data_IF_510838044329
#
_entry.id   IF_510838044329
#
_cell.length_a   1.000
_cell.length_b   1.000
_cell.length_c   1.000
_cell.angle_alpha   90.00
_cell.angle_beta   90.00
_cell.angle_gamma   90.00
#
_symmetry.space_group_name_H-M   'P 1'
#
loop_
_entity.id
_entity.type
_entity.pdbx_description
1 polymer ?
#
# COMPACT_ATOMS: atom_id res chain seq x y z
N UNK A 1 14.69 -14.32 -9.15
CA UNK A 1 13.05 -14.34 -10.16
C UNK A 1 12.59 -15.38 -10.41
N UNK A 2 13.65 -17.24 -10.25
CA UNK A 2 13.19 -18.11 -10.19
C UNK A 2 12.17 -18.63 -9.39
N UNK A 3 13.24 -18.00 -7.70
CA UNK A 3 11.91 -18.44 -6.95
C UNK A 3 10.30 -18.71 -6.64
N UNK A 4 10.23 -17.18 -6.93
CA UNK A 4 8.72 -16.90 -7.13
C UNK A 4 8.03 -17.48 -8.00
N UNK A 5 8.35 -17.52 -9.15
CA UNK A 5 7.89 -18.45 -10.30
C UNK A 5 7.65 -19.45 -10.00
N UNK A 6 8.35 -20.68 -9.35
CA UNK A 6 8.15 -21.83 -8.84
C UNK A 6 7.18 -22.08 -7.92
N UNK A 7 7.54 -21.22 -7.30
CA UNK A 7 6.30 -21.01 -5.41
C UNK A 7 5.02 -20.75 -6.24
N UNK A 8 4.82 -19.83 -7.51
CA UNK A 8 3.43 -19.61 -7.82
C UNK A 8 2.60 -20.38 -8.47
N UNK A 9 3.58 -21.38 -9.69
CA UNK A 9 3.52 -22.23 -10.30
C UNK A 9 2.89 -23.51 -9.59
N UNK A 10 3.61 -23.52 -8.37
CA UNK A 10 3.23 -24.88 -6.89
C UNK A 10 1.82 -24.24 -6.00
N UNK A 11 1.59 -23.21 -6.03
CA UNK A 11 0.52 -22.82 -5.16
C UNK A 11 -0.71 -22.87 -6.19
N UNK A 12 -0.45 -22.69 -7.73
CA UNK A 12 -1.42 -22.75 -8.86
C UNK A 12 -1.94 -24.26 -8.99
N UNK A 13 -1.13 -25.14 -9.02
CA UNK A 13 -0.99 -26.39 -9.34
C UNK A 13 -1.72 -27.26 -7.92
N UNK A 14 -1.18 -26.76 -7.23
CA UNK A 14 -2.24 -26.95 -5.46
C UNK A 14 -3.71 -26.83 -5.52
N UNK A 15 -3.95 -25.56 -5.85
CA UNK A 15 -5.51 -25.10 -6.43
C UNK A 15 -5.89 -25.62 -7.03
N UNK A 16 -5.30 -26.02 -8.16
CA UNK A 16 -5.93 -27.00 -9.53
C UNK A 16 -6.49 -28.23 -8.76
N UNK A 17 -5.64 -28.84 -7.65
CA UNK A 17 -5.71 -30.21 -7.26
C UNK A 17 -6.46 -30.40 -6.51
N UNK A 18 -6.97 -29.47 -5.49
CA UNK A 18 -8.20 -29.51 -4.55
C UNK A 18 -9.20 -29.33 -5.28
N UNK A 19 -9.70 -28.60 -6.67
CA UNK A 19 -10.51 -28.24 -7.66
C UNK A 19 -11.14 -29.56 -7.83
N UNK A 20 -9.90 -30.26 -8.59
CA UNK A 20 -10.29 -31.70 -9.08
C UNK A 20 -10.99 -32.54 -8.04
N UNK A 21 -10.23 -33.18 -6.48
CA UNK A 21 -10.78 -33.60 -5.54
C UNK A 21 -11.99 -33.34 -5.26
N UNK A 22 -12.55 -32.42 -4.69
CA UNK A 22 -13.72 -31.55 -5.02
C UNK A 22 -14.86 -31.94 -5.77
N UNK A 23 -14.18 -31.61 -7.07
CA UNK A 23 -15.44 -32.18 -8.00
C UNK A 23 -15.80 -33.63 -8.29
N UNK A 24 -14.50 -34.34 -8.11
CA UNK A 24 -14.77 -35.54 -7.86
C UNK A 24 -16.10 -36.38 -6.84
N UNK A 25 -15.49 -35.67 -5.65
CA UNK A 25 -16.51 -35.82 -4.32
C UNK A 25 -17.61 -35.54 -5.09
N UNK A 26 -17.88 -34.54 -5.39
CA UNK A 26 -19.27 -34.36 -5.72
C UNK A 26 -20.07 -35.10 -6.93
N UNK A 27 -19.02 -35.34 -7.55
CA UNK A 27 -19.45 -36.37 -8.75
C UNK A 27 -20.23 -37.61 -7.95
N UNK A 28 -19.30 -38.21 -7.35
CA UNK A 28 -19.49 -39.62 -6.80
C UNK A 28 -20.56 -39.69 -5.89
N UNK A 29 -21.03 -38.43 -5.24
CA UNK A 29 -22.09 -38.53 -4.01
C UNK A 29 -23.21 -38.40 -4.45
N UNK A 30 -23.80 -39.73 -4.34
CA UNK A 30 -25.29 -39.96 -4.19
C UNK A 30 -26.08 -39.25 -3.59
N UNK A 31 -25.49 -38.83 -1.99
CA UNK A 31 -26.57 -37.99 -1.63
C UNK A 31 -26.40 -36.60 -2.25
N UNK A 32 -27.80 -35.60 -2.30
CA UNK A 32 -27.74 -34.36 -2.90
C UNK A 32 -27.43 -33.75 -1.94
N UNK A 33 -28.07 -33.59 -0.62
CA UNK A 33 -27.83 -32.90 0.95
C UNK A 33 -26.34 -32.91 0.70
N UNK A 34 -25.87 -34.15 1.27
CA UNK A 34 -24.11 -33.71 1.22
C UNK A 34 -23.41 -33.45 0.20
N UNK A 35 -23.71 -33.35 -0.93
CA UNK A 35 -22.89 -32.89 -1.97
C UNK A 35 -23.58 -31.03 -2.24
N UNK A 36 -24.30 -30.53 -1.94
CA UNK A 36 -24.57 -29.45 -1.79
C UNK A 36 -23.60 -28.77 -0.42
N UNK A 37 -23.84 -29.37 0.26
CA UNK A 37 -23.43 -28.82 1.96
C UNK A 37 -21.76 -28.72 1.77
N UNK A 38 -20.99 -29.93 0.93
CA UNK A 38 -19.75 -29.86 0.46
C UNK A 38 -19.66 -28.56 -0.68
N UNK A 39 -20.37 -28.37 -1.27
CA UNK A 39 -20.36 -27.18 -2.25
C UNK A 39 -20.38 -25.61 -1.10
N UNK A 40 -20.81 -25.82 -0.63
CA UNK A 40 -21.54 -24.29 0.56
C UNK A 40 -20.01 -24.22 1.23
N UNK A 41 -19.59 -25.10 1.16
CA UNK A 41 -18.43 -25.44 2.39
C UNK A 41 -17.05 -24.85 1.51
N UNK A 42 -17.01 -25.12 0.32
CA UNK A 42 -15.84 -25.04 -0.18
C UNK A 42 -16.13 -23.55 -0.90
N UNK A 43 -17.13 -22.96 -0.94
CA UNK A 43 -17.36 -21.76 -1.69
C UNK A 43 -17.19 -20.80 -0.52
N UNK A 44 -17.43 -20.97 0.70
CA UNK A 44 -17.29 -20.39 2.09
C UNK A 44 -15.62 -20.21 2.29
N UNK A 45 -14.65 -21.46 1.87
CA UNK A 45 -13.20 -21.28 2.54
C UNK A 45 -12.50 -20.47 1.16
N UNK A 46 -13.65 -20.99 0.30
CA UNK A 46 -12.75 -20.14 -1.06
C UNK A 46 -13.17 -18.23 -0.99
N UNK A 47 -13.88 -18.02 -0.13
CA UNK A 47 -14.27 -16.82 -0.23
C UNK A 47 -13.74 -16.03 0.87
N UNK A 48 -13.21 -16.74 2.18
CA UNK A 48 -12.47 -16.39 2.59
C UNK A 48 -11.03 -15.95 3.44
N UNK A 49 -10.31 -17.30 2.04
CA UNK A 49 -9.05 -17.11 1.47
C UNK A 49 -8.74 -15.80 0.26
N UNK A 50 -9.68 -16.25 -0.20
CA UNK A 50 -9.94 -14.79 -1.59
C UNK A 50 -9.79 -13.85 -0.79
N UNK A 51 -10.41 -13.00 0.31
CA UNK A 51 -10.17 -11.83 1.06
C UNK A 51 -9.17 -11.99 2.01
N UNK A 52 -8.73 -12.62 2.55
CA UNK A 52 -7.54 -12.76 3.12
C UNK A 52 -6.17 -12.37 2.18
N UNK A 53 -5.74 -13.10 1.09
CA UNK A 53 -5.08 -12.22 0.32
C UNK A 53 -5.10 -11.03 -0.70
N UNK A 54 -6.17 -10.84 -0.66
CA UNK A 54 -6.32 -9.71 -1.49
C UNK A 54 -6.21 -8.26 -0.63
N UNK A 55 -7.09 -8.87 0.42
CA UNK A 55 -7.07 -8.14 1.57
C UNK A 55 -6.76 -7.64 2.87
N UNK A 56 -5.29 -7.63 3.11
CA UNK A 56 -4.43 -8.10 4.32
C UNK A 56 -5.19 -7.37 5.58
N UNK A 57 -5.67 -7.65 6.61
CA UNK A 57 -5.86 -7.66 7.56
C UNK A 57 -5.40 -6.63 8.79
N UNK A 58 -3.27 -6.40 8.31
CA UNK A 58 -2.95 -5.33 8.67
C UNK A 58 -2.00 -4.95 8.04
N UNK A 59 -1.37 -3.75 7.66
CA UNK A 59 -0.88 -3.14 6.50
C UNK A 59 0.29 -2.04 7.36
N UNK A 60 1.37 -2.04 6.97
CA UNK A 60 2.35 -1.01 7.53
C UNK A 60 1.95 0.35 7.11
N UNK A 61 1.51 1.06 8.05
CA UNK A 61 0.98 2.88 8.07
C UNK A 61 2.44 3.45 8.38
N UNK A 62 3.13 3.14 8.51
CA UNK A 62 4.50 3.74 9.29
C UNK A 62 6.01 3.62 8.24
N UNK A 63 6.63 4.44 8.07
CA UNK A 63 7.82 4.47 7.27
C UNK A 63 8.65 5.30 7.79
N UNK A 64 9.74 4.76 8.41
CA UNK A 64 11.04 5.62 8.92
C UNK A 64 12.12 6.22 8.14
N UNK A 65 12.51 7.42 7.51
CA UNK A 65 13.46 7.32 6.05
C UNK A 65 14.36 8.21 6.93
N UNK A 66 15.64 8.04 7.75
CA UNK A 66 16.88 8.75 8.36
C UNK A 66 15.93 9.37 9.52
N UNK A 67 16.12 10.14 9.41
CA UNK A 67 15.07 10.94 10.96
C UNK A 67 13.68 11.66 10.53
N UNK A 68 13.13 10.82 8.73
CA UNK A 68 11.80 11.86 8.70
C UNK A 68 10.73 10.51 8.88
N UNK A 69 9.81 10.98 9.25
CA UNK A 69 8.54 9.74 9.65
C UNK A 69 7.73 9.93 8.46
N UNK A 70 7.00 8.69 7.66
CA UNK A 70 6.09 8.61 6.57
C UNK A 70 4.90 8.05 7.38
N UNK A 71 3.34 8.71 7.29
CA UNK A 71 2.34 8.10 7.92
C UNK A 71 1.40 7.94 6.84
N UNK A 72 0.98 6.64 6.85
CA UNK A 72 -0.27 6.94 6.18
C UNK A 72 -1.67 6.99 6.98
N UNK A 73 -2.19 8.50 7.26
CA UNK A 73 -3.44 8.83 7.71
C UNK A 73 -4.14 9.26 6.90
N UNK A 74 -5.11 8.30 6.48
CA UNK A 74 -6.38 7.96 6.19
C UNK A 74 -7.43 9.40 6.28
N UNK A 75 -6.89 10.29 5.65
CA UNK A 75 -8.29 11.86 5.80
C UNK A 75 -9.40 11.04 4.71
N UNK A 76 -10.30 10.86 5.47
CA UNK A 76 -11.68 10.71 4.48
C UNK A 76 -12.13 12.19 3.62
N UNK A 77 -11.28 13.05 3.87
CA UNK A 77 -12.04 14.47 3.19
C UNK A 77 -11.15 14.85 1.87
N UNK A 78 -9.60 13.76 1.31
CA UNK A 78 -8.27 14.19 0.39
C UNK A 78 -8.40 12.86 0.03
N UNK A 79 -8.93 12.77 -1.35
CA UNK A 79 -8.71 11.13 -1.89
C UNK A 79 -7.71 10.89 -2.30
N UNK A 80 -6.05 11.86 -2.33
CA UNK A 80 -4.71 11.54 -2.31
C UNK A 80 -3.98 11.82 -1.26
N UNK A 81 -4.07 11.21 -0.46
CA UNK A 81 -3.02 10.79 0.98
C UNK A 81 -2.27 11.55 0.64
N UNK A 82 -1.65 12.74 1.00
CA UNK A 82 -0.46 13.10 1.10
C UNK A 82 1.00 13.19 1.78
N UNK A 83 1.94 12.70 1.32
CA UNK A 83 2.86 12.55 1.92
C UNK A 83 3.85 13.37 2.21
N UNK A 84 4.32 13.81 3.35
CA UNK A 84 4.95 14.83 3.64
C UNK A 84 6.51 14.30 3.80
N UNK A 85 7.61 15.16 3.69
CA UNK A 85 8.61 14.50 4.01
C UNK A 85 9.42 15.66 4.97
N UNK A 86 8.66 15.62 5.98
CA UNK A 86 9.00 16.71 7.03
C UNK A 86 8.88 18.39 6.60
N UNK A 87 9.69 18.96 6.66
CA UNK A 87 9.89 20.01 6.13
C UNK A 87 10.72 20.80 4.72
N UNK A 88 10.82 19.27 3.91
CA UNK A 88 11.22 19.21 2.79
C UNK A 88 10.21 19.41 1.42
N UNK A 89 8.96 19.07 1.58
CA UNK A 89 8.04 18.73 1.21
C UNK A 89 7.29 18.11 0.68
N UNK A 90 6.30 17.49 -0.26
CA UNK A 90 5.18 16.38 -0.60
C UNK A 90 6.03 15.48 -1.34
N UNK A 91 5.79 14.19 -1.21
CA UNK A 91 5.99 12.95 -2.19
C UNK A 91 5.29 13.00 -3.09
N UNK A 92 5.90 13.01 -4.35
CA UNK A 92 5.24 12.29 -5.78
C UNK A 92 4.86 10.89 -5.90
N UNK A 93 6.18 10.86 -5.49
CA UNK A 93 6.98 9.06 -5.73
C UNK A 93 7.95 8.69 -5.14
N UNK A 94 8.49 7.26 -4.34
CA UNK A 94 8.93 6.75 -3.53
C UNK A 94 9.45 5.77 -4.05
N UNK A 95 10.69 4.73 -3.81
CA UNK A 95 11.29 3.34 -3.71
C UNK A 95 12.66 3.51 -3.18
N UNK A 96 12.94 2.16 -2.55
CA UNK A 96 14.07 1.59 -2.72
C UNK A 96 14.82 1.00 -3.23
N UNK A 97 16.22 1.52 -3.12
CA UNK A 97 16.82 1.03 -3.89
C UNK A 97 18.19 0.39 -3.35
N UNK A 98 18.51 -0.71 -2.93
CA UNK A 98 19.31 -0.72 -2.13
C UNK A 98 19.57 -0.61 -0.33
N UNK A 99 20.22 0.18 0.03
CA UNK A 99 20.16 0.77 1.05
C UNK A 99 19.77 2.56 0.76
N UNK A 100 19.66 2.67 -0.70
CA UNK A 100 19.33 4.48 -0.97
C UNK A 100 17.61 4.16 -1.25
N UNK A 101 17.17 5.20 -0.33
CA UNK A 101 15.82 5.67 -0.48
C UNK A 101 15.85 6.80 -1.48
N UNK A 102 14.80 6.74 -2.68
CA UNK A 102 15.05 7.58 -3.57
C UNK A 102 13.12 8.16 -4.09
N UNK A 103 13.33 9.49 -4.33
CA UNK A 103 12.12 9.83 -4.29
C UNK A 103 11.82 11.00 -5.27
N UNK A 104 10.60 11.81 -5.35
CA UNK A 104 10.40 12.99 -6.39
C UNK A 104 9.30 13.86 -5.03
N UNK A 105 9.54 15.05 -4.98
CA UNK A 105 9.23 15.71 -4.01
C UNK A 105 8.58 16.59 -5.07
N UNK A 106 7.20 17.01 -4.93
CA UNK A 106 6.36 17.76 -5.96
C UNK A 106 7.12 19.30 -6.08
N UNK A 107 7.29 20.26 -6.98
CA UNK A 107 7.19 21.37 -6.95
C UNK A 107 6.03 22.25 -6.47
N UNK A 108 6.70 23.66 -6.00
CA UNK A 108 5.56 24.21 -5.14
C UNK A 108 4.77 24.31 -5.88
N UNK A 109 4.09 24.36 -6.95
CA UNK A 109 3.22 24.92 -7.86
C UNK A 109 2.04 23.77 -8.20
N UNK A 110 2.65 22.79 -8.27
CA UNK A 110 2.41 21.34 -7.97
C UNK A 110 1.32 20.98 -6.83
N UNK A 111 2.48 21.29 -6.34
CA UNK A 111 1.89 20.83 -4.60
C UNK A 111 1.10 22.00 -4.06
N UNK A 112 0.29 22.84 -3.93
CA UNK A 112 -0.43 24.21 -3.77
C UNK A 112 -1.28 23.21 -4.70
N UNK A 113 -1.21 23.21 -6.01
CA UNK A 113 -2.68 22.98 -6.37
C UNK A 113 -3.22 22.41 -5.88
N UNK A 114 -2.33 20.54 -5.03
CA UNK A 114 -3.07 19.61 -5.17
C UNK A 114 -3.68 19.76 -3.71
N UNK A 115 -2.52 20.53 -2.51
CA UNK A 115 -2.55 20.08 -1.94
C UNK A 115 -3.08 21.21 -0.48
N UNK A 116 -2.44 22.66 -0.62
CA UNK A 116 -2.30 23.90 -0.02
C UNK A 116 -3.65 25.12 -0.71
N UNK A 117 -4.33 25.51 0.00
CA UNK A 117 -4.83 27.15 -0.68
C UNK A 117 -3.69 28.37 -0.74
N UNK A 118 -3.48 28.91 -1.70
CA UNK A 118 -2.47 29.24 -2.09
C UNK A 118 -2.05 30.58 -1.77
N UNK A 119 -3.17 31.02 -0.65
CA UNK A 119 -3.29 32.41 -0.31
C UNK A 119 -2.05 33.27 0.74
N UNK A 120 -0.70 32.44 1.11
CA UNK A 120 -0.15 33.11 1.85
C UNK A 120 1.37 32.79 1.38
N UNK A 121 2.01 32.45 0.51
CA UNK A 121 3.92 31.54 0.32
C UNK A 121 4.35 32.63 -0.79
N UNK A 122 4.84 33.82 -0.41
CA UNK A 122 5.77 34.49 -1.07
C UNK A 122 7.35 33.48 -1.24
N UNK A 123 7.53 33.80 -0.02
CA UNK A 123 9.14 33.40 0.54
C UNK A 123 8.97 31.52 1.04
N UNK A 124 8.08 30.85 1.32
CA UNK A 124 8.10 29.58 1.51
C UNK A 124 8.57 28.87 0.27
N UNK A 125 8.11 29.69 -1.32
CA UNK A 125 8.41 28.76 -2.60
C UNK A 125 9.80 28.65 -3.18
N UNK A 126 10.69 29.57 -2.49
CA UNK A 126 11.78 29.65 -3.21
C UNK A 126 12.83 28.75 -1.82
N UNK A 127 12.18 28.83 -0.58
CA UNK A 127 12.85 27.22 -0.21
C UNK A 127 12.04 25.97 -0.13
N UNK A 128 11.11 26.02 -0.73
CA UNK A 128 10.39 24.30 -1.36
C UNK A 128 10.95 24.27 -2.65
N UNK A 129 11.33 24.64 -3.49
CA UNK A 129 11.72 24.26 -4.34
C UNK A 129 13.13 24.21 -4.61
N UNK A 130 14.21 24.21 -3.24
CA UNK A 130 15.26 24.00 -3.21
C UNK A 130 15.17 22.41 -3.14
N UNK A 131 14.09 21.81 -2.46
CA UNK A 131 13.83 20.42 -2.30
C UNK A 131 13.24 19.43 -3.39
N UNK A 132 12.78 20.67 -4.49
CA UNK A 132 11.71 19.73 -4.87
C UNK A 132 12.54 18.83 -6.44
N UNK A 133 12.06 18.02 -7.29
CA UNK A 133 12.88 16.96 -7.60
C UNK A 133 13.10 16.04 -7.23
N UNK A 134 14.15 15.21 -7.52
CA UNK A 134 14.57 13.66 -7.32
C UNK A 134 15.88 13.98 -6.34
N UNK A 135 15.43 13.46 -5.01
CA UNK A 135 15.86 13.33 -4.08
C UNK A 135 16.91 11.56 -3.81
N UNK A 136 17.92 11.31 -2.90
CA UNK A 136 18.40 10.36 -2.57
C UNK A 136 18.54 10.58 -0.96
N UNK A 137 18.00 9.73 -0.40
CA UNK A 137 18.64 9.78 1.35
C UNK A 137 19.03 7.91 1.44
N UNK A 138 20.51 8.26 2.24
CA UNK A 138 20.46 7.05 2.87
C UNK A 138 21.37 7.29 4.84
N UNK A 139 22.13 6.62 4.97
CA UNK A 139 22.33 6.36 6.01
C UNK A 139 23.98 7.23 6.29
N UNK A 140 24.33 7.70 5.10
CA UNK A 140 25.34 8.65 5.08
C UNK A 140 25.35 10.03 4.41
N UNK A 141 24.38 10.22 3.09
CA UNK A 141 23.71 11.49 2.73
C UNK A 141 22.69 11.69 2.37
N UNK A 142 21.86 13.06 2.39
CA UNK A 142 20.88 13.29 2.06
C UNK A 142 21.07 14.48 0.90
N UNK A 143 20.51 14.15 -0.55
CA UNK A 143 20.79 14.62 -1.48
C UNK A 143 19.56 15.00 -2.48
N UNK A 144 18.86 16.32 -2.42
CA UNK A 144 18.34 17.08 -2.87
C UNK A 144 18.14 17.49 -3.93
N UNK A 145 17.22 18.15 -5.01
CA UNK A 145 17.15 18.86 -6.69
C UNK A 145 17.85 17.97 -7.31
N UNK A 146 17.72 17.05 -7.41
CA UNK A 146 18.35 16.51 -8.42
C UNK A 146 17.49 15.55 -9.89
N UNK A 147 18.07 16.06 -10.91
CA UNK A 147 17.56 14.96 -12.45
C UNK A 147 17.52 13.59 -12.06
N UNK A 148 16.40 13.14 -13.10
CA UNK A 148 16.68 11.68 -12.99
C UNK A 148 17.88 10.76 -13.51
N UNK A 149 18.75 11.68 -14.51
CA UNK A 149 19.39 11.54 -14.69
C UNK A 149 21.46 11.29 -14.03
N UNK A 150 20.48 12.08 -13.09
CA UNK A 150 21.69 12.48 -11.88
C UNK A 150 21.65 11.10 -10.65
N UNK A 151 20.48 10.87 -10.75
CA UNK A 151 19.85 9.99 -10.01
C UNK A 151 20.28 8.40 -10.42
N UNK A 152 20.13 8.38 -11.80
CA UNK A 152 20.72 7.52 -12.62
C UNK A 152 21.77 6.42 -12.56
N UNK A 153 22.67 7.94 -12.96
CA UNK A 153 23.99 7.84 -12.81
C UNK A 153 24.72 7.10 -10.93
N UNK A 154 24.39 8.36 -10.19
CA UNK A 154 24.80 7.91 -9.04
C UNK A 154 24.41 6.73 -8.24
N UNK A 155 23.52 5.67 -9.02
CA UNK A 155 23.08 4.72 -8.18
C UNK A 155 23.67 3.44 -9.15
N UNK A 156 24.18 3.80 -10.40
CA UNK A 156 24.10 3.21 -11.26
C UNK A 156 23.34 2.24 -11.88
N UNK A 157 22.43 2.65 -12.57
CA UNK A 157 20.83 2.06 -13.11
C UNK A 157 20.57 2.41 -14.04
N UNK A 158 19.57 1.77 -14.84
CA UNK A 158 19.04 2.06 -15.84
C UNK A 158 17.33 2.81 -16.45
N UNK A 159 16.86 2.35 -14.85
CA UNK A 159 15.56 2.95 -14.64
C UNK A 159 15.09 3.25 -13.22
N UNK A 160 14.73 4.12 -12.76
CA UNK A 160 14.15 4.44 -11.62
C UNK A 160 12.54 3.85 -11.71
N UNK A 161 12.45 2.75 -10.73
CA UNK A 161 10.83 1.92 -10.61
C UNK A 161 10.71 2.46 -9.91
N UNK A 162 9.58 3.88 -9.48
CA UNK A 162 9.40 4.64 -8.40
C UNK A 162 7.69 4.27 -8.82
N UNK A 163 7.06 4.07 -7.15
CA UNK A 163 5.53 4.14 -7.19
C UNK A 163 5.23 4.92 -6.06
N UNK A 164 3.58 4.70 -5.89
CA UNK A 164 3.23 5.54 -4.95
C UNK A 164 3.83 5.43 -3.85
N UNK A 165 3.97 6.08 -2.48
CA UNK A 165 4.26 6.30 -1.28
C UNK A 165 4.38 5.17 -0.46
N UNK A 166 2.60 4.81 -0.59
CA UNK A 166 1.61 4.39 -0.15
C UNK A 166 1.91 3.19 -0.24
N UNK A 167 2.51 1.91 -1.34
CA UNK A 167 2.71 0.88 -1.71
C UNK A 167 3.94 0.83 -1.22
N UNK A 168 5.45 1.82 -0.83
CA UNK A 168 6.35 1.19 -0.38
C UNK A 168 6.09 1.20 1.58
N UNK A 169 5.30 2.36 1.53
CA UNK A 169 5.24 2.30 3.64
C UNK A 169 4.26 0.87 3.58
N UNK A 170 3.72 0.04 3.16
CA UNK A 170 2.93 -0.86 3.13
C UNK A 170 4.01 -2.24 2.95
N UNK A 171 5.40 -2.28 2.28
CA UNK A 171 6.38 -2.73 1.63
C UNK A 171 7.09 -3.04 2.72
N UNK A 172 8.12 -1.76 3.06
CA UNK A 172 9.04 -1.60 4.15
C UNK A 172 8.87 -0.85 5.29
N UNK A 173 7.61 -0.39 5.99
CA UNK A 173 6.83 0.27 7.15
C UNK A 173 7.47 -0.70 8.43
N UNK A 174 7.25 -0.48 9.77
CA UNK A 174 7.48 -0.75 11.16
C UNK A 174 6.21 -1.22 11.26
N UNK A 175 5.72 -0.27 11.62
CA UNK A 175 4.37 -0.54 12.45
C UNK A 175 2.94 -0.74 11.36
N UNK A 176 2.37 -1.89 12.21
CA UNK A 176 1.57 -2.51 11.14
C UNK A 176 0.28 -2.22 12.16
N UNK A 177 -0.71 -1.21 11.41
CA UNK A 177 -1.96 -1.06 12.06
C UNK A 177 -3.16 -2.28 10.88
N UNK A 178 -4.43 -2.35 11.76
CA UNK A 178 -5.54 -2.51 10.52
C UNK A 178 -5.47 -2.02 9.53
N UNK A 179 -5.74 -2.40 8.33
CA UNK A 179 -5.78 -1.67 7.20
C UNK A 179 -6.91 -1.17 7.02
N UNK A 180 -6.96 0.04 5.62
CA UNK A 180 -7.86 1.16 5.02
C UNK A 180 -9.13 0.39 4.94
N UNK A 181 -9.36 -0.90 4.41
CA UNK A 181 -10.33 -1.47 3.88
C UNK A 181 -11.02 -2.18 5.28
N UNK A 182 -10.39 -2.49 6.35
CA UNK A 182 -11.02 -3.08 7.57
C UNK A 182 -11.12 -1.92 8.67
N UNK A 183 -10.72 -0.45 8.98
CA UNK A 183 -11.19 0.49 9.38
C UNK A 183 -12.45 0.82 8.51
N UNK A 184 -12.57 0.99 7.30
CA UNK A 184 -13.82 1.27 6.69
C UNK A 184 -14.90 0.44 7.44
N UNK A 185 -14.44 -0.46 7.31
CA UNK A 185 -15.58 -2.10 7.36
C UNK A 185 -16.14 -2.03 9.19
N UNK A 186 -15.05 -1.06 9.93
CA UNK A 186 -15.37 -1.23 11.56
C UNK A 186 -16.82 0.47 11.28
N UNK A 187 -15.63 1.04 10.59
CA UNK A 187 -16.46 3.05 10.96
C UNK A 187 -17.80 2.53 9.96
N UNK A 188 -17.95 2.13 9.24
CA UNK A 188 -19.27 1.93 8.86
C UNK A 188 -20.31 1.15 8.29
N UNK A 189 -19.39 -0.41 8.77
CA UNK A 189 -20.59 -1.51 8.90
C UNK A 189 -20.61 -1.94 10.27
N UNK A 190 -19.53 -1.66 11.31
CA UNK A 190 -19.86 -2.37 12.56
C UNK A 190 -19.87 -1.30 13.82
N UNK A 191 -20.90 -0.80 13.89
CA UNK A 191 -20.87 0.31 15.06
C UNK A 191 -21.40 -0.75 16.10
N UNK A 192 -19.76 -0.84 16.58
CA UNK A 192 -19.80 -1.60 18.23
C UNK A 192 -19.76 -0.58 18.85
N UNK A 193 -20.51 0.20 19.42
CA UNK A 193 -21.00 1.02 20.68
C UNK A 193 -20.19 -0.56 21.62
N UNK A 194 -19.51 0.23 22.89
CA UNK A 194 -19.29 -0.51 24.20
C UNK A 194 -20.72 -0.58 24.41
N UNK A 195 -21.81 -0.46 24.29
CA UNK A 195 -23.10 -0.72 24.62
C UNK A 195 -24.20 -1.33 23.81
N UNK A 196 -23.49 -2.78 23.15
CA UNK A 196 -25.11 -3.68 22.65
C UNK A 196 -25.19 -3.14 21.74
N UNK A 197 -24.96 -4.13 20.20
CA UNK A 197 -26.00 -4.05 19.18
C UNK A 197 -26.73 -3.10 18.62
N UNK A 198 -25.65 -2.17 17.77
CA UNK A 198 -26.15 -1.25 16.96
C UNK A 198 -27.10 -1.64 15.48
N UNK A 199 -28.30 -1.79 15.60
CA UNK A 199 -29.19 -2.11 14.56
C UNK A 199 -28.43 -0.67 13.59
N UNK A 200 -28.58 -1.60 12.35
CA UNK A 200 -28.12 -0.92 10.94
C UNK A 200 -29.76 -0.31 10.75
N UNK A 201 -29.75 1.21 10.86
CA UNK A 201 -30.72 1.70 10.06
C UNK A 201 -31.02 1.87 9.02
N UNK A 202 -31.42 1.13 8.00
CA UNK A 202 -31.30 1.16 6.43
C UNK A 202 -33.07 2.87 6.29
#
# INVERSE_FOLDING_TARGET
MIFAAVYGFLLLFVIVLIFVVFLTIIYFSKNKVLAELIICGFILFFTINFFYIWFPIKENTELKIANYLLITEYNGAVPEVSFSLGDKGYLKKLNKIKDNWIGYIYDFDEAISKFLDAEKIGKEKIEYNKNSGYFIINSQNQLFHLTEEQVKEKLKVKKLNLKNPEKIIRKYGEKKEKSTFYKIIDDYFIPFSDKGIGIIRL
#
